data_IF_781357676490
#
_entry.id   IF_781357676490
#
_cell.length_a   1.000
_cell.length_b   1.000
_cell.length_c   1.000
_cell.angle_alpha   90.00
_cell.angle_beta   90.00
_cell.angle_gamma   90.00
#
_symmetry.space_group_name_H-M   'P 1'
#
loop_
_entity.id
_entity.type
_entity.pdbx_description
1 polymer ?
#
# COMPACT_ATOMS: atom_id res chain seq x y z
N UNK A 1 0.53 25.71 19.85
CA UNK A 1 -0.03 25.46 17.97
C UNK A 1 1.06 24.67 17.36
N UNK A 2 1.11 23.27 16.77
CA UNK A 2 2.09 22.85 16.32
C UNK A 2 1.78 23.11 14.93
N UNK A 3 3.65 23.22 14.73
CA UNK A 3 4.12 23.52 13.22
C UNK A 3 3.91 22.95 12.23
N UNK A 4 2.99 23.37 11.08
CA UNK A 4 2.97 21.95 10.11
C UNK A 4 4.34 21.48 9.88
N UNK A 5 4.28 20.50 9.62
CA UNK A 5 5.76 20.20 9.08
C UNK A 5 5.59 20.13 7.45
N UNK A 6 6.55 20.83 6.86
CA UNK A 6 6.27 20.74 4.92
C UNK A 6 7.07 19.84 4.45
N UNK A 7 5.90 18.73 3.85
CA UNK A 7 6.31 18.20 3.41
C UNK A 7 7.55 18.00 1.79
N UNK A 8 8.62 18.31 1.94
CA UNK A 8 9.82 17.30 1.02
C UNK A 8 9.42 16.48 0.00
N UNK A 9 8.61 16.47 -0.66
CA UNK A 9 8.98 15.26 -1.80
C UNK A 9 10.11 14.72 -2.66
N UNK A 10 10.17 13.38 -2.61
CA UNK A 10 11.68 12.94 -3.32
C UNK A 10 11.09 12.20 -4.34
N UNK A 11 11.82 12.37 -5.10
CA UNK A 11 11.51 11.77 -6.47
C UNK A 11 10.28 11.81 -7.09
N UNK A 12 10.09 11.14 -7.50
CA UNK A 12 8.80 10.49 -8.45
C UNK A 12 7.52 10.00 -7.69
N UNK A 13 6.62 10.14 -7.83
CA UNK A 13 5.03 9.40 -7.62
C UNK A 13 5.24 8.01 -8.01
N UNK A 14 5.39 6.92 -7.15
CA UNK A 14 5.73 5.14 -7.73
C UNK A 14 3.71 5.30 -7.54
N UNK A 15 3.56 4.45 -8.99
CA UNK A 15 2.59 3.77 -9.48
C UNK A 15 2.01 2.43 -9.82
N UNK A 16 1.50 1.84 -9.18
CA UNK A 16 1.02 0.25 -9.35
C UNK A 16 -0.54 0.42 -9.95
N UNK A 17 -1.24 -0.70 -11.04
CA UNK A 17 -2.44 -0.73 -11.24
C UNK A 17 -2.64 -2.69 -10.87
N UNK A 18 -3.15 -2.66 -10.06
CA UNK A 18 -3.17 -4.03 -9.76
C UNK A 18 -4.25 -4.81 -10.72
N UNK A 19 -3.83 -5.80 -11.35
CA UNK A 19 -3.88 -6.39 -12.71
C UNK A 19 -4.91 -7.94 -12.15
N UNK A 20 -4.63 -8.26 -11.08
CA UNK A 20 -5.13 -9.80 -10.78
C UNK A 20 -6.17 -9.34 -9.50
N UNK A 21 -7.46 -9.92 -9.66
CA UNK A 21 -7.96 -10.02 -8.24
C UNK A 21 -7.58 -10.18 -7.06
N UNK A 22 -8.30 -9.34 -5.54
CA UNK A 22 -7.45 -9.71 -4.77
C UNK A 22 -8.43 -10.87 -3.51
N UNK A 23 -8.42 -11.89 -3.39
CA UNK A 23 -9.34 -12.59 -2.88
C UNK A 23 -9.39 -12.49 -1.55
N UNK A 24 -10.64 -12.61 -0.78
CA UNK A 24 -10.55 -12.30 1.27
C UNK A 24 -9.69 -12.94 1.51
N UNK A 25 -9.09 -12.22 2.95
CA UNK A 25 -7.75 -13.33 3.43
C UNK A 25 -6.53 -13.07 2.65
N UNK A 26 -6.19 -13.10 1.69
CA UNK A 26 -5.20 -13.19 0.72
C UNK A 26 -4.68 -11.74 0.06
N UNK A 27 -3.36 -12.22 0.00
CA UNK A 27 -2.23 -11.02 -0.67
C UNK A 27 -2.21 -11.20 -2.06
N UNK A 28 -2.16 -9.79 -3.03
CA UNK A 28 -1.92 -9.23 -4.16
C UNK A 28 -1.05 -9.85 -4.51
N UNK A 29 -1.12 -10.78 -6.17
CA UNK A 29 -0.45 -11.48 -6.52
C UNK A 29 1.10 -10.65 -6.70
N UNK A 30 2.19 -10.85 -6.65
CA UNK A 30 4.01 -10.48 -6.81
C UNK A 30 4.20 -9.78 -7.86
N UNK A 31 3.26 -9.99 -9.02
CA UNK A 31 3.06 -8.71 -10.31
C UNK A 31 2.27 -7.70 -9.98
N UNK A 32 1.55 -7.40 -8.54
CA UNK A 32 0.68 -6.20 -8.35
C UNK A 32 1.46 -5.54 -7.42
N UNK A 33 2.86 -6.01 -6.62
CA UNK A 33 3.38 -5.28 -5.43
C UNK A 33 3.60 -4.61 -6.37
N UNK A 34 3.60 -3.27 -4.88
CA UNK A 34 4.20 -1.46 -5.88
C UNK A 34 5.67 -1.76 -4.92
N UNK A 35 6.56 -1.47 -5.58
CA UNK A 35 8.49 -1.42 -5.11
C UNK A 35 8.92 -0.16 -4.96
N UNK A 36 9.09 0.03 -3.62
CA UNK A 36 9.55 1.81 -3.41
C UNK A 36 10.81 1.36 -2.96
N UNK A 37 11.71 2.39 -3.71
CA UNK A 37 13.33 2.44 -3.65
C UNK A 37 13.55 3.90 -2.98
N UNK A 38 13.69 3.65 -1.83
CA UNK A 38 14.76 3.99 -1.19
C UNK A 38 16.28 3.96 -0.64
N UNK A 39 17.06 3.38 -1.70
CA UNK A 39 18.37 2.88 -1.79
C UNK A 39 19.27 4.14 -1.71
N UNK A 40 18.89 5.67 -2.16
CA UNK A 40 19.13 6.64 -1.59
C UNK A 40 19.58 7.67 0.09
N UNK A 41 18.42 6.79 0.83
CA UNK A 41 18.37 7.05 2.16
C UNK A 41 17.84 8.70 2.35
N UNK A 42 17.41 8.95 1.42
CA UNK A 42 16.58 10.45 1.36
C UNK A 42 15.19 11.19 1.91
N UNK A 43 14.41 10.02 1.28
CA UNK A 43 13.18 9.60 2.06
C UNK A 43 12.94 9.06 3.38
N UNK A 44 12.86 9.57 4.35
CA UNK A 44 12.16 9.20 5.73
C UNK A 44 10.38 8.27 5.64
N UNK A 45 9.95 9.23 4.99
CA UNK A 45 8.62 8.67 5.25
C UNK A 45 7.84 8.52 3.75
N UNK A 46 6.67 7.43 3.73
CA UNK A 46 6.18 7.77 2.67
C UNK A 46 4.53 7.57 2.79
N UNK A 47 3.68 8.65 2.00
CA UNK A 47 2.37 8.02 1.43
C UNK A 47 2.04 7.09 0.97
N UNK A 48 0.92 6.72 1.22
CA UNK A 48 -0.17 5.37 0.66
C UNK A 48 -1.41 6.10 -0.02
N UNK A 49 -1.57 5.77 -1.47
CA UNK A 49 -2.88 5.70 -1.43
C UNK A 49 -2.95 4.51 -2.59
N UNK A 50 -4.49 3.84 -2.45
CA UNK A 50 -5.42 3.47 -3.38
C UNK A 50 -6.61 3.79 -3.86
N UNK A 51 -6.55 4.08 -5.11
CA UNK A 51 -7.80 4.67 -5.73
C UNK A 51 -8.44 3.44 -6.76
N UNK A 52 -9.80 3.83 -6.56
CA UNK A 52 -10.67 3.12 -7.82
C UNK A 52 -10.72 1.25 -6.81
N UNK A 53 -10.84 1.05 -5.36
CA UNK A 53 -11.12 -0.53 -5.43
C UNK A 53 -12.37 -0.43 -5.31
N UNK A 54 -12.44 -1.71 -6.00
CA UNK A 54 -13.74 -2.59 -6.51
C UNK A 54 -14.12 -3.43 -5.76
N UNK A 55 -15.03 -3.54 -5.20
CA UNK A 55 -15.35 -4.75 -4.47
C UNK A 55 -16.76 -5.83 -5.48
N UNK A 56 -16.70 -7.38 -5.31
CA UNK A 56 -17.45 -7.72 -6.28
C UNK A 56 -19.67 -7.22 -5.85
N UNK A 57 -19.68 -7.32 -4.93
CA UNK A 57 -20.81 -7.22 -4.16
C UNK A 57 -20.68 -6.46 -2.76
N UNK A 58 -22.01 -5.82 -2.43
CA UNK A 58 -22.34 -5.32 -0.86
C UNK A 58 -22.78 -6.63 -0.04
N UNK A 59 -23.04 -7.08 1.27
CA UNK A 59 -21.80 -5.85 2.03
C UNK A 59 -20.76 -6.34 2.33
N UNK A 60 -19.55 -5.34 2.68
CA UNK A 60 -18.37 -5.67 2.72
C UNK A 60 -17.91 -5.39 4.28
N UNK A 61 -17.37 -6.19 4.88
CA UNK A 61 -17.21 -5.92 6.20
C UNK A 61 -15.54 -6.25 6.43
N UNK A 62 -14.59 -5.64 6.69
CA UNK A 62 -13.08 -5.36 6.76
C UNK A 62 -12.47 -4.47 6.15
N UNK A 63 -10.84 -4.16 5.87
CA UNK A 63 -10.04 -3.33 5.62
C UNK A 63 -9.00 -4.29 4.80
N UNK A 64 -8.80 -3.07 4.14
CA UNK A 64 -7.29 -3.11 2.91
C UNK A 64 -6.09 -3.17 3.15
N UNK A 65 -5.41 -3.68 3.80
CA UNK A 65 -3.77 -3.96 4.71
C UNK A 65 -2.71 -3.50 3.87
N UNK A 66 -1.86 -2.68 4.17
CA UNK A 66 -0.71 -2.81 3.28
C UNK A 66 0.36 -3.60 3.97
N UNK A 67 0.94 -4.43 4.03
CA UNK A 67 2.63 -4.86 4.02
C UNK A 67 3.67 -5.23 3.43
N UNK A 68 4.54 -4.74 4.26
CA UNK A 68 6.16 -4.47 3.64
C UNK A 68 7.05 -5.88 3.83
N UNK A 69 7.64 -5.89 2.80
CA UNK A 69 8.86 -6.92 2.60
C UNK A 69 10.09 -6.39 2.22
N UNK A 70 10.94 -6.25 2.83
CA UNK A 70 12.43 -5.94 2.56
C UNK A 70 12.61 -7.21 1.58
N UNK A 71 14.32 -6.39 1.04
CA UNK A 71 14.96 -7.11 0.08
C UNK A 71 16.44 -6.35 0.33
N UNK A 72 17.53 -7.73 0.27
CA UNK A 72 18.63 -7.20 0.56
C UNK A 72 18.93 -6.17 -0.86
N UNK A 73 20.28 -5.18 -0.24
CA UNK A 73 20.84 -4.57 -1.46
C UNK A 73 21.70 -5.08 -2.71
N UNK A 74 21.59 -6.83 -2.44
CA UNK A 74 22.38 -7.44 -3.30
C UNK A 74 21.15 -7.71 -5.04
N UNK A 75 19.98 -7.04 -4.98
CA UNK A 75 19.36 -6.82 -5.96
C UNK A 75 19.28 -7.54 -6.91
N UNK A 76 19.64 -9.28 -6.32
CA UNK A 76 19.35 -9.91 -7.73
C UNK A 76 18.13 -10.61 -8.14
N UNK A 77 16.88 -10.80 -6.88
CA UNK A 77 15.89 -11.41 -7.41
C UNK A 77 14.74 -10.64 -6.27
N UNK A 78 13.33 -10.49 -6.51
CA UNK A 78 12.65 -10.17 -6.16
C UNK A 78 11.86 -10.73 -5.03
N UNK A 79 11.33 -10.62 -3.48
CA UNK A 79 11.57 -11.66 -2.63
C UNK A 79 9.61 -12.13 -3.17
N UNK A 80 9.20 -13.36 -2.00
CA UNK A 80 8.39 -13.98 -3.05
C UNK A 80 7.21 -13.09 -2.18
N UNK A 81 6.30 -13.28 -2.54
CA UNK A 81 5.20 -12.77 -1.89
C UNK A 81 4.52 -13.70 -0.95
N UNK A 82 4.47 -12.62 0.62
CA UNK A 82 4.01 -13.00 1.61
C UNK A 82 2.71 -14.04 1.75
N UNK A 83 3.13 -15.28 2.57
CA UNK A 83 1.85 -16.33 3.01
C UNK A 83 0.95 -15.97 3.88
N UNK A 84 -0.46 -16.33 3.50
CA UNK A 84 -1.29 -15.42 4.18
C UNK A 84 -1.62 -15.97 5.53
N UNK A 85 -0.82 -17.11 5.66
CA UNK A 85 -0.59 -17.47 7.22
C UNK A 85 0.58 -16.85 7.79
N UNK A 86 1.38 -16.36 7.41
CA UNK A 86 3.04 -15.44 8.04
C UNK A 86 2.59 -14.23 7.74
N UNK A 87 2.01 -13.40 8.05
CA UNK A 87 1.86 -11.57 7.77
C UNK A 87 3.39 -11.34 7.63
N UNK A 88 4.11 -10.79 6.53
CA UNK A 88 5.02 -9.43 6.01
C UNK A 88 4.89 -8.95 7.31
N UNK A 89 5.64 -7.75 7.50
CA UNK A 89 5.57 -6.79 8.25
C UNK A 89 4.93 -5.82 8.33
N UNK A 90 3.69 -6.06 9.29
CA UNK A 90 2.44 -4.61 8.91
C UNK A 90 2.97 -3.54 8.93
N UNK A 91 2.36 -2.54 7.59
CA UNK A 91 2.40 -1.24 7.60
C UNK A 91 1.01 -0.42 8.36
N UNK A 92 -0.07 -1.39 8.23
CA UNK A 92 -1.23 -1.02 8.54
C UNK A 92 -2.19 -0.60 8.02
N UNK A 93 -3.91 -0.78 8.50
CA UNK A 93 -4.66 -0.63 7.20
C UNK A 93 -4.86 0.50 6.34
N UNK A 94 -5.48 0.74 5.41
CA UNK A 94 -5.72 1.86 4.73
C UNK A 94 -6.88 2.85 5.21
N UNK A 95 -7.01 3.99 5.18
CA UNK A 95 -8.27 4.07 6.10
C UNK A 95 -9.20 4.97 4.38
N UNK A 96 -10.48 5.13 4.61
CA UNK A 96 -11.67 4.62 5.87
C UNK A 96 -11.31 2.84 5.42
N UNK A 97 -12.21 2.40 6.02
CA UNK A 97 -12.37 0.83 5.63
C UNK A 97 -13.73 1.04 5.29
N UNK A 98 -13.76 -0.57 4.14
CA UNK A 98 -15.14 -0.63 3.17
C UNK A 98 -15.99 -0.63 4.38
N UNK A 99 -17.13 0.18 3.92
CA UNK A 99 -18.15 0.12 4.41
C UNK A 99 -19.57 -1.12 4.01
N UNK A 100 -20.55 -1.04 4.60
CA UNK A 100 -21.29 -1.66 4.58
C UNK A 100 -22.45 -1.68 2.84
N UNK A 101 -22.54 -0.25 1.98
CA UNK A 101 -23.20 0.50 1.60
C UNK A 101 -22.04 0.18 0.30
N UNK A 102 -22.87 0.17 -1.43
CA UNK A 102 -22.09 0.41 -2.45
C UNK A 102 -22.44 1.31 -2.75
N UNK A 103 -20.85 2.33 -2.41
CA UNK A 103 -20.84 3.17 -2.81
C UNK A 103 -20.31 3.27 -4.59
N UNK A 104 -21.36 3.96 -5.15
CA UNK A 104 -20.84 3.57 -6.82
C UNK A 104 -19.53 4.76 -7.08
N UNK A 105 -19.26 5.00 -6.10
CA UNK A 105 -17.21 6.18 -6.23
C UNK A 105 -16.72 5.77 -5.17
N UNK A 106 -15.68 4.65 -5.25
CA UNK A 106 -15.06 3.88 -4.49
C UNK A 106 -14.16 5.01 -3.78
N UNK A 107 -14.25 5.28 -2.39
CA UNK A 107 -13.31 6.87 -1.65
C UNK A 107 -11.36 6.22 -2.01
N UNK A 108 -11.09 7.31 -1.95
CA UNK A 108 -9.80 7.07 -1.90
C UNK A 108 -9.35 6.70 -0.20
N UNK A 109 -8.91 5.15 -0.15
CA UNK A 109 -7.90 4.94 0.40
C UNK A 109 -6.39 5.35 1.17
N UNK A 110 -6.39 5.79 2.51
CA UNK A 110 -4.94 6.52 2.20
C UNK A 110 -4.23 5.96 3.70
N UNK A 111 -3.11 5.58 3.42
CA UNK A 111 -2.16 5.63 4.83
C UNK A 111 -0.87 6.50 4.70
N UNK A 112 -0.91 7.67 5.19
CA UNK A 112 0.03 8.69 5.36
C UNK A 112 1.24 8.47 6.23
N UNK A 113 2.35 8.90 6.00
CA UNK A 113 3.52 8.40 7.19
C UNK A 113 3.75 7.46 7.48
N UNK A 114 4.37 6.53 6.74
CA UNK A 114 4.82 5.02 6.79
C UNK A 114 6.38 5.29 6.45
N UNK A 115 6.83 5.23 8.03
CA UNK A 115 8.68 5.04 7.80
C UNK A 115 8.89 4.34 6.27
N UNK A 116 9.71 4.50 5.44
CA UNK A 116 10.68 4.17 4.88
C UNK A 116 11.79 3.51 5.23
N UNK A 117 12.40 2.38 4.98
CA UNK A 117 13.44 1.30 5.20
C UNK A 117 14.32 1.78 4.49
N UNK A 118 15.78 2.06 4.84
CA UNK A 118 16.72 1.86 3.81
C UNK A 118 16.89 0.80 2.32
N UNK A 119 17.41 1.12 1.66
CA UNK A 119 16.65 0.12 0.48
C UNK A 119 15.83 -0.08 -0.25
N UNK A 120 15.68 -0.98 -0.97
CA UNK A 120 14.42 -1.07 -1.55
C UNK A 120 12.96 -1.94 -0.96
N UNK A 121 11.67 -2.03 -0.70
CA UNK A 121 10.71 -2.73 -0.09
C UNK A 121 9.98 -2.84 -1.21
N UNK A 122 9.26 -4.13 -1.18
CA UNK A 122 7.65 -4.73 -1.77
C UNK A 122 6.97 -4.01 -0.83
N UNK A 123 5.80 -3.46 -1.21
CA UNK A 123 4.81 -3.20 -1.09
C UNK A 123 3.35 -4.03 -1.34
N UNK A 124 2.80 -5.14 -0.49
CA UNK A 124 1.74 -5.78 -0.62
C UNK A 124 0.11 -5.02 0.07
N UNK A 125 -0.85 -5.12 -0.66
CA UNK A 125 -1.84 -5.24 -0.43
C UNK A 125 -2.57 -6.71 0.01
N UNK A 126 -2.74 -6.66 1.04
CA UNK A 126 -3.91 -7.60 2.32
C UNK A 126 -5.16 -7.17 2.25
N UNK A 127 -5.81 -8.64 1.41
CA UNK A 127 -7.33 -7.87 1.87
C UNK A 127 -7.88 -8.87 3.24
N UNK A 128 -7.88 -7.88 4.18
CA UNK A 128 -8.36 -8.33 5.41
C UNK A 128 -9.30 -8.34 5.73
N UNK A 129 -9.89 -9.35 5.35
CA UNK A 129 -11.11 -10.17 5.44
C UNK A 129 -12.39 -9.31 4.99
N UNK A 130 -12.51 -8.51 4.21
CA UNK A 130 -13.60 -8.00 3.60
C UNK A 130 -14.69 -8.91 3.49
N UNK A 131 -14.41 -9.64 2.82
CA UNK A 131 -15.87 -10.92 2.73
C UNK A 131 -15.97 -11.45 1.28
N UNK A 132 -15.20 -10.03 0.62
CA UNK A 132 -15.45 -10.17 -1.00
C UNK A 132 -14.15 -9.97 -1.60
N UNK A 133 -13.83 -10.21 -2.91
CA UNK A 133 -12.67 -10.00 -3.40
C UNK A 133 -12.16 -8.29 -3.77
N UNK A 134 -11.42 -7.55 -4.05
CA UNK A 134 -11.13 -6.68 -4.49
C UNK A 134 -10.96 -7.03 -5.86
N UNK A 135 -11.33 -6.54 -6.54
CA UNK A 135 -11.39 -6.70 -8.03
C UNK A 135 -10.29 -5.64 -8.79
N UNK A 136 -10.00 -6.24 -9.96
CA UNK A 136 -8.55 -5.61 -11.00
C UNK A 136 -9.13 -4.29 -11.26
N UNK A 137 -7.87 -3.33 -11.24
CA UNK A 137 -7.78 -1.82 -12.02
C UNK A 137 -8.27 -0.91 -10.80
N UNK A 138 -7.89 -1.21 -9.33
CA UNK A 138 -7.22 -0.51 -8.46
C UNK A 138 -5.82 0.09 -8.43
N UNK A 139 -5.80 1.27 -8.57
CA UNK A 139 -4.62 2.00 -8.63
C UNK A 139 -3.71 2.08 -7.26
N UNK A 140 -2.67 1.42 -7.03
CA UNK A 140 -1.50 1.40 -5.80
C UNK A 140 -1.07 2.61 -5.79
N UNK A 141 -0.43 3.67 -5.11
CA UNK A 141 0.86 4.71 -5.23
C UNK A 141 1.09 5.36 -3.95
N UNK A 142 1.98 5.33 -4.07
CA UNK A 142 3.19 5.72 -2.87
C UNK A 142 3.48 7.17 -3.16
N UNK A 143 4.02 8.04 -2.07
CA UNK A 143 4.45 9.02 -2.81
C UNK A 143 5.72 9.24 -1.38
N UNK A 144 7.06 9.39 -1.72
CA UNK A 144 8.07 9.61 -1.02
C UNK A 144 8.60 10.75 -0.39
N UNK A 145 8.47 11.27 0.60
CA UNK A 145 8.67 12.67 1.25
C UNK A 145 10.02 12.44 2.60
N UNK A 146 10.41 13.83 2.87
CA UNK A 146 11.13 14.36 4.00
C UNK A 146 10.43 15.26 5.00
N UNK A 147 10.44 14.97 6.33
CA UNK A 147 10.23 16.44 6.72
C UNK A 147 11.32 17.63 6.30
N UNK A 148 10.75 18.40 5.80
CA UNK A 148 11.66 20.01 5.60
C UNK A 148 12.02 20.26 6.77
N UNK A 149 13.11 21.46 6.81
CA UNK A 149 13.39 22.33 7.79
C UNK A 149 11.87 23.44 8.18
N UNK A 150 11.89 23.89 9.26
CA UNK A 150 10.60 24.65 9.20
C UNK A 150 11.12 26.28 8.42
#
# INVERSE_FOLDING_TARGET
MATPVAQIHIGALVERIIATQIASGAYAAQADCLTVDNSDGLALLADFELTHPTTGAAPVAGSIQIVAVDWSLDGATQPPAPFAGLLGTPVGALAPSFGSTNTVKPPVFSRPRVPLRKGKTDYYLFNAGTGQPILAGAVFRARKWSPGAP
#
